data_IF_125332344096
#
_entry.id   IF_125332344096
#
_cell.length_a   1.000
_cell.length_b   1.000
_cell.length_c   1.000
_cell.angle_alpha   90.00
_cell.angle_beta   90.00
_cell.angle_gamma   90.00
#
_symmetry.space_group_name_H-M   'P 1'
#
loop_
_entity.id
_entity.type
_entity.pdbx_description
1 polymer ?
#
# COMPACT_ATOMS: atom_id res chain seq x y z
N UNK A 1 23.82 -6.55 -4.02
CA UNK A 1 23.23 -4.82 -4.47
C UNK A 1 21.79 -4.84 -5.35
N UNK A 2 21.26 -4.64 -5.11
CA UNK A 2 19.43 -4.97 -5.96
C UNK A 2 19.55 -4.48 -6.67
N UNK A 3 19.54 -4.75 -8.11
CA UNK A 3 20.10 -4.10 -9.88
C UNK A 3 18.66 -3.87 -10.47
N UNK A 4 17.08 -4.63 -10.03
CA UNK A 4 16.20 -3.91 -10.60
C UNK A 4 15.71 -2.22 -10.71
N UNK A 5 15.46 -1.47 -11.48
CA UNK A 5 14.84 -0.09 -11.28
C UNK A 5 13.59 -0.15 -10.78
N UNK A 6 13.62 0.71 -9.49
CA UNK A 6 12.74 1.55 -9.04
C UNK A 6 11.52 2.10 -9.79
N UNK A 7 10.22 1.75 -9.26
CA UNK A 7 9.19 2.40 -9.39
C UNK A 7 8.05 3.45 -8.74
N UNK A 8 7.57 4.25 -9.54
CA UNK A 8 6.64 4.55 -9.02
C UNK A 8 5.70 3.68 -8.44
N UNK A 9 4.79 3.91 -7.55
CA UNK A 9 3.72 3.00 -7.53
C UNK A 9 2.55 3.67 -6.54
N UNK A 10 1.26 3.28 -7.13
CA UNK A 10 -0.04 3.59 -6.63
C UNK A 10 -0.03 2.15 -5.48
N UNK A 11 -0.08 1.97 -5.00
CA UNK A 11 -0.28 0.99 -3.77
C UNK A 11 -1.47 0.71 -2.82
N UNK A 12 -2.18 -0.34 -2.94
CA UNK A 12 -4.13 -0.57 -2.11
C UNK A 12 -3.34 -1.23 -1.24
N UNK A 13 -3.83 -0.87 0.13
CA UNK A 13 -3.14 -1.58 1.24
C UNK A 13 -4.95 -1.69 1.92
N UNK A 14 -5.17 -2.58 2.33
CA UNK A 14 -6.55 -3.60 3.57
C UNK A 14 -6.12 -4.27 4.34
N UNK A 15 -6.70 -3.59 5.47
CA UNK A 15 -6.48 -4.67 6.57
C UNK A 15 -7.62 -5.52 7.02
N UNK A 16 -8.88 -5.44 7.05
CA UNK A 16 -10.13 -6.10 7.40
C UNK A 16 -10.48 -6.85 6.16
N UNK A 17 -10.93 -5.81 4.99
CA UNK A 17 -11.36 -6.51 4.16
C UNK A 17 -10.44 -6.94 2.65
N UNK A 18 -10.70 -8.18 2.54
CA UNK A 18 -9.91 -8.87 1.13
C UNK A 18 -11.05 -8.31 0.06
N UNK A 19 -10.58 -7.29 -0.70
CA UNK A 19 -11.17 -7.33 -1.83
C UNK A 19 -10.53 -8.11 -2.75
N UNK A 20 -11.23 -8.39 -4.02
CA UNK A 20 -10.95 -9.03 -5.60
C UNK A 20 -10.47 -7.79 -6.44
N UNK A 21 -11.64 -6.55 -6.29
CA UNK A 21 -11.07 -5.25 -6.78
C UNK A 21 -11.14 -4.29 -5.57
N UNK A 22 -10.39 -2.87 -5.77
CA UNK A 22 -10.49 -2.26 -5.35
C UNK A 22 -11.80 -1.08 -5.61
N UNK A 23 -12.59 -1.05 -4.42
CA UNK A 23 -13.96 -0.27 -4.65
C UNK A 23 -13.79 0.65 -3.03
N UNK A 24 -14.42 1.25 -3.22
CA UNK A 24 -14.78 2.42 -2.34
C UNK A 24 -16.24 3.27 -1.49
N UNK A 25 -16.11 2.84 -0.47
CA UNK A 25 -17.30 3.60 -0.41
C UNK A 25 -17.55 5.36 0.02
N UNK A 26 -18.67 5.96 -0.70
CA UNK A 26 -18.22 7.16 -1.25
C UNK A 26 -18.86 8.13 -0.01
N UNK A 27 -19.45 7.32 1.59
CA UNK A 27 -20.00 8.24 2.34
C UNK A 27 -18.10 8.16 3.32
N UNK A 28 -17.73 7.22 3.36
CA UNK A 28 -16.80 6.61 4.08
C UNK A 28 -15.20 7.00 3.80
N UNK A 29 -15.42 7.88 2.37
CA UNK A 29 -14.05 7.93 1.99
C UNK A 29 -13.68 9.39 2.12
N UNK A 30 -12.60 9.29 2.18
CA UNK A 30 -11.66 11.06 2.58
C UNK A 30 -10.27 10.73 1.32
N UNK A 31 -10.49 12.21 0.79
CA UNK A 31 -9.45 12.31 -0.32
C UNK A 31 -8.40 13.88 0.27
N UNK A 32 -7.29 13.02 -0.14
CA UNK A 32 -5.64 13.95 0.81
C UNK A 32 -5.98 15.28 -0.25
N UNK A 33 -6.08 16.71 0.50
CA UNK A 33 -5.55 17.93 0.17
C UNK A 33 -3.83 17.80 -0.02
N UNK A 34 -3.84 17.89 1.21
CA UNK A 34 -1.91 17.93 1.12
C UNK A 34 -1.86 17.35 2.78
N UNK A 35 -0.50 16.82 2.82
CA UNK A 35 0.21 16.55 4.23
C UNK A 35 0.75 17.28 4.47
N UNK A 36 0.31 17.67 6.07
CA UNK A 36 0.68 18.76 6.97
C UNK A 36 1.62 19.01 7.43
N UNK A 37 2.15 17.36 8.27
CA UNK A 37 3.14 17.14 8.24
C UNK A 37 3.64 15.36 8.48
N UNK A 38 4.87 15.02 8.21
CA UNK A 38 4.99 13.61 8.54
C UNK A 38 6.34 13.35 9.21
N UNK A 39 6.45 12.45 9.95
CA UNK A 39 7.31 11.46 10.53
C UNK A 39 7.74 10.39 10.57
N UNK A 40 9.06 9.70 11.04
CA UNK A 40 8.75 7.93 11.23
C UNK A 40 9.35 8.06 12.96
N UNK A 41 9.07 7.00 13.25
CA UNK A 41 9.40 6.62 14.96
C UNK A 41 9.82 5.18 14.92
N UNK A 42 10.71 4.93 15.22
CA UNK A 42 11.00 3.44 16.04
C UNK A 42 10.42 3.22 17.38
N UNK A 43 9.06 2.02 17.46
CA UNK A 43 8.65 2.24 18.75
C UNK A 43 8.44 0.59 19.17
N UNK A 44 8.66 0.27 20.12
CA UNK A 44 9.04 -1.15 20.61
C UNK A 44 9.72 -1.69 19.77
N UNK A 45 10.66 -1.58 18.94
CA UNK A 45 11.64 -2.40 17.79
C UNK A 45 10.92 -2.27 16.68
N UNK A 46 9.76 -1.73 16.46
CA UNK A 46 8.76 -1.36 15.36
C UNK A 46 8.80 0.02 14.44
N UNK A 47 9.07 -0.16 13.04
CA UNK A 47 9.18 1.28 12.61
C UNK A 47 8.01 1.39 12.14
N UNK A 48 7.30 2.84 12.57
CA UNK A 48 5.96 3.64 11.99
C UNK A 48 6.24 4.74 11.56
N UNK A 49 5.51 5.21 10.61
CA UNK A 49 5.34 6.22 10.41
C UNK A 49 4.06 7.54 10.15
N UNK A 50 4.10 8.18 10.65
CA UNK A 50 2.87 9.08 11.44
C UNK A 50 2.58 10.18 10.11
N UNK A 51 1.49 10.66 9.64
CA UNK A 51 0.72 11.47 9.28
C UNK A 51 -0.42 12.30 9.80
N UNK A 52 0.02 13.56 9.55
CA UNK A 52 -1.12 14.63 9.84
C UNK A 52 -1.63 15.19 8.39
N UNK A 53 -2.94 14.89 7.92
CA UNK A 53 -2.91 15.09 6.51
C UNK A 53 -4.38 16.08 6.57
N UNK A 54 -4.54 16.87 5.64
CA UNK A 54 -5.59 17.44 5.47
C UNK A 54 -6.41 17.18 4.13
N UNK A 55 -7.55 16.82 4.13
CA UNK A 55 -8.63 16.52 3.63
C UNK A 55 -8.96 17.06 2.63
N UNK A 56 -10.25 17.17 1.50
CA UNK A 56 -10.75 17.85 0.39
C UNK A 56 -11.89 18.27 0.94
N UNK A 57 -12.06 17.88 2.02
CA UNK A 57 -13.51 18.31 2.63
C UNK A 57 -12.93 19.61 4.07
N UNK A 58 -11.56 19.42 4.17
CA UNK A 58 -11.09 20.33 4.80
C UNK A 58 -10.45 19.95 6.77
N UNK A 59 -10.90 18.49 6.49
CA UNK A 59 -10.96 17.52 8.31
C UNK A 59 -9.56 17.61 8.13
N UNK A 60 -8.88 17.72 9.10
CA UNK A 60 -7.51 17.68 9.74
C UNK A 60 -7.37 15.86 10.56
N UNK A 61 -6.56 14.80 9.75
CA UNK A 61 -6.93 13.31 10.41
C UNK A 61 -5.07 13.59 10.28
N UNK A 62 -5.17 12.05 11.45
CA UNK A 62 -3.98 11.70 11.82
C UNK A 62 -3.84 10.09 11.36
N UNK A 63 -2.50 9.41 10.98
CA UNK A 63 -2.66 8.04 10.47
C UNK A 63 -1.36 7.37 11.11
N UNK A 64 -1.64 6.58 11.44
CA UNK A 64 0.15 5.61 12.09
C UNK A 64 0.32 4.91 10.33
N UNK A 65 1.43 4.37 10.43
CA UNK A 65 1.52 3.30 9.63
C UNK A 65 2.38 2.68 9.96
N UNK A 66 1.60 0.88 10.18
CA UNK A 66 3.23 0.12 10.81
C UNK A 66 3.75 -0.25 9.65
N UNK A 67 5.28 -0.05 9.45
CA UNK A 67 5.84 -0.21 8.18
C UNK A 67 6.01 -1.83 8.01
N UNK A 68 6.07 -2.78 8.84
CA UNK A 68 6.43 -4.16 8.71
C UNK A 68 5.59 -4.53 8.45
N UNK A 69 4.21 -4.68 9.03
CA UNK A 69 2.80 -5.22 9.06
C UNK A 69 1.80 -4.81 8.00
N UNK A 70 2.77 -3.62 7.24
CA UNK A 70 1.91 -3.04 6.25
C UNK A 70 0.64 -2.91 6.61
N UNK A 71 -0.04 -2.36 8.00
CA UNK A 71 -0.84 -1.82 8.19
C UNK A 71 -1.15 -0.12 8.61
N UNK A 72 -2.12 0.44 8.13
CA UNK A 72 -3.18 1.66 8.63
C UNK A 72 -3.44 1.83 9.95
N UNK A 73 -3.73 2.69 10.62
CA UNK A 73 -4.25 2.94 11.66
C UNK A 73 -4.76 4.25 11.58
N UNK A 74 -6.34 4.84 12.53
CA UNK A 74 -6.26 5.72 12.46
C UNK A 74 -6.22 6.31 13.77
N UNK A 75 -5.49 7.33 13.99
CA UNK A 75 -5.33 8.14 15.30
C UNK A 75 -6.28 8.35 16.05
N UNK A 76 -6.74 8.49 17.08
CA UNK A 76 -7.90 8.88 17.83
C UNK A 76 -7.97 10.14 17.62
N UNK A 77 -9.22 10.37 17.27
CA UNK A 77 -9.42 12.00 17.75
C UNK A 77 -10.82 12.82 18.07
N UNK A 78 -11.28 13.94 18.90
CA UNK A 78 -12.94 13.85 18.88
C UNK A 78 -13.49 13.81 18.32
N UNK A 79 -13.09 13.72 16.98
CA UNK A 79 -13.92 13.78 15.79
C UNK A 79 -14.45 12.55 15.40
N UNK A 80 -13.84 11.30 15.88
CA UNK A 80 -13.26 10.18 15.47
C UNK A 80 -12.84 9.40 16.56
N UNK A 81 -13.40 8.78 17.60
CA UNK A 81 -13.07 8.17 18.61
C UNK A 81 -12.97 6.69 18.40
N UNK A 82 -14.18 6.32 18.26
CA UNK A 82 -14.19 5.11 17.82
C UNK A 82 -14.19 4.21 16.30
N UNK A 83 -13.58 5.04 15.86
CA UNK A 83 -13.58 5.13 13.98
C UNK A 83 -12.27 4.02 13.57
N UNK A 84 -12.05 3.07 12.65
CA UNK A 84 -10.76 2.84 12.04
C UNK A 84 -10.52 3.43 10.86
N UNK A 85 -9.65 3.24 10.15
CA UNK A 85 -9.50 2.60 8.52
C UNK A 85 -9.01 1.61 8.31
N UNK A 86 -9.26 1.27 7.46
CA UNK A 86 -9.29 0.09 6.25
C UNK A 86 -8.16 0.16 4.92
N UNK A 87 -8.93 0.85 3.89
CA UNK A 87 -8.74 0.68 2.37
C UNK A 87 -7.81 1.98 2.25
N UNK A 88 -6.80 1.98 2.06
CA UNK A 88 -5.83 3.07 1.68
C UNK A 88 -5.18 2.95 0.46
N UNK A 89 -5.17 4.27 -0.51
CA UNK A 89 -4.71 3.55 -1.61
C UNK A 89 -3.15 5.04 -1.07
N UNK A 90 -2.15 4.82 -1.62
CA UNK A 90 -0.81 5.50 -1.11
C UNK A 90 0.21 5.68 -2.24
N UNK A 91 0.56 6.79 -2.79
CA UNK A 91 1.75 6.65 -3.95
C UNK A 91 3.03 6.55 -2.66
N UNK A 92 3.58 5.63 -3.41
CA UNK A 92 4.91 5.16 -3.27
C UNK A 92 5.82 5.82 -4.08
N UNK A 93 6.56 7.12 -3.74
CA UNK A 93 7.78 7.40 -4.89
C UNK A 93 8.45 7.00 -4.83
N UNK A 94 9.17 7.11 -6.48
CA UNK A 94 10.31 6.74 -6.94
C UNK A 94 11.43 7.45 -6.14
N UNK A 95 11.78 7.48 -5.35
CA UNK A 95 13.51 8.63 -4.43
C UNK A 95 13.91 7.34 -3.55
N UNK A 96 15.32 8.00 -4.07
CA UNK A 96 16.22 7.20 -2.96
C UNK A 96 16.74 8.86 -1.73
N UNK A 97 16.91 9.84 -2.28
CA UNK A 97 17.06 10.75 -1.44
C UNK A 97 15.97 11.86 -0.84
N UNK A 98 14.95 11.03 -0.38
CA UNK A 98 14.06 12.16 0.62
C UNK A 98 14.23 11.65 1.97
N UNK A 99 14.10 12.67 2.91
CA UNK A 99 15.03 12.27 4.46
C UNK A 99 14.05 11.92 5.12
N UNK A 100 13.38 11.41 4.77
CA UNK A 100 12.38 10.10 5.54
C UNK A 100 11.53 9.03 4.76
N UNK A 101 10.80 8.44 5.29
CA UNK A 101 10.06 7.21 4.01
C UNK A 101 9.04 7.55 4.47
N UNK A 102 8.20 8.40 5.28
CA UNK A 102 7.14 8.92 5.36
C UNK A 102 6.94 10.22 4.02
N UNK A 103 8.14 10.72 3.65
CA UNK A 103 7.74 11.31 2.73
C UNK A 103 7.87 10.86 1.50
N UNK A 104 8.12 9.42 1.26
CA UNK A 104 7.75 8.82 -0.13
C UNK A 104 6.68 8.38 0.14
N UNK A 105 5.96 7.51 1.22
CA UNK A 105 4.45 7.00 1.23
C UNK A 105 3.32 7.55 1.82
N UNK A 106 2.78 8.05 0.51
CA UNK A 106 1.72 9.59 1.08
C UNK A 106 0.29 8.53 1.04
N UNK A 107 -0.52 8.79 1.51
CA UNK A 107 -2.14 8.63 1.51
C UNK A 107 -2.71 9.35 1.19
N UNK A 108 -3.30 8.80 -0.20
CA UNK A 108 -3.75 9.74 -1.28
C UNK A 108 -5.52 9.42 -1.07
N UNK A 109 -6.00 8.95 -0.55
CA UNK A 109 -7.27 8.19 -0.51
C UNK A 109 -7.57 7.06 0.70
N UNK A 110 -8.58 7.54 1.67
CA UNK A 110 -8.90 6.55 2.54
C UNK A 110 -9.85 6.29 3.03
N UNK A 111 -10.76 5.25 3.44
CA UNK A 111 -12.17 4.83 4.21
C UNK A 111 -12.13 5.11 5.72
N UNK A 112 -12.89 5.96 6.27
CA UNK A 112 -12.84 6.23 7.91
C UNK A 112 -14.30 5.40 8.19
N UNK A 113 -14.11 4.36 9.20
CA UNK A 113 -15.84 4.24 9.31
C UNK A 113 -15.77 3.80 11.15
N UNK A 114 -17.51 3.78 11.69
CA UNK A 114 -16.72 3.32 12.94
C UNK A 114 -16.71 1.84 13.23
N UNK A 115 -16.06 1.45 13.98
CA UNK A 115 -15.27 0.35 14.50
C UNK A 115 -16.34 -0.52 14.64
N UNK A 116 -17.88 -0.41 15.30
CA UNK A 116 -18.78 -1.04 15.36
C UNK A 116 -18.83 -1.90 13.57
N UNK A 117 -18.80 -1.32 12.86
CA UNK A 117 -19.13 -1.57 11.50
C UNK A 117 -18.25 -2.45 10.78
N UNK A 118 -17.12 -2.55 11.83
CA UNK A 118 -16.46 -3.98 11.29
C UNK A 118 -17.51 -4.94 11.68
N UNK A 119 -18.43 -5.43 9.83
CA UNK A 119 -18.85 -6.76 10.62
C UNK A 119 -18.11 -7.79 11.13
N UNK A 120 -19.17 -7.99 12.59
CA UNK A 120 -18.50 -9.44 13.26
C UNK A 120 -18.38 -10.83 12.00
N UNK A 121 -18.91 -10.52 11.30
CA UNK A 121 -19.56 -12.13 10.06
C UNK A 121 -18.07 -12.76 9.42
N UNK A 122 -16.81 -12.21 9.88
CA UNK A 122 -15.64 -12.81 9.15
C UNK A 122 -15.05 -13.03 9.97
N UNK A 123 -14.50 -14.52 11.00
CA UNK A 123 -13.83 -14.69 11.53
C UNK A 123 -12.49 -15.72 10.85
N UNK A 124 -12.48 -14.56 9.52
CA UNK A 124 -11.29 -15.14 9.35
C UNK A 124 -9.86 -14.44 9.35
N UNK A 125 -8.60 -15.26 9.34
CA UNK A 125 -7.66 -14.21 9.35
C UNK A 125 -7.14 -13.19 9.09
N UNK A 126 -6.54 -12.79 9.64
CA UNK A 126 -6.01 -11.45 8.63
C UNK A 126 -5.34 -11.57 7.77
N UNK A 127 -5.17 -11.12 6.50
CA UNK A 127 -4.47 -11.23 5.16
C UNK A 127 -3.12 -11.28 5.76
N UNK A 128 -3.21 -12.35 4.89
CA UNK A 128 -0.96 -12.98 5.21
C UNK A 128 -0.50 -11.10 4.32
N UNK A 129 0.55 -11.26 4.82
CA UNK A 129 1.20 -9.81 4.69
C UNK A 129 1.40 -9.71 3.24
N UNK A 130 1.93 -10.69 1.93
CA UNK A 130 1.43 -10.15 1.24
C UNK A 130 0.34 -9.61 0.05
N UNK A 131 -0.74 -10.10 0.90
CA UNK A 131 -2.13 -9.50 0.75
C UNK A 131 -2.61 -8.27 1.39
N UNK A 132 -1.75 -7.77 2.04
CA UNK A 132 -2.15 -6.38 2.94
C UNK A 132 -1.65 -4.74 2.03
N UNK A 133 -0.77 -5.77 1.29
CA UNK A 133 -0.51 -4.75 0.17
C UNK A 133 -0.54 -5.15 -1.27
N UNK A 134 -1.32 -4.49 -2.12
CA UNK A 134 -1.23 -4.97 -3.81
C UNK A 134 -1.04 -3.25 -4.72
N UNK A 135 -0.29 -3.77 -5.72
CA UNK A 135 0.10 -3.17 -6.76
C UNK A 135 -1.09 -2.63 -7.60
N UNK A 136 -1.57 -1.03 -7.58
CA UNK A 136 -2.80 -0.74 -8.17
C UNK A 136 -2.45 -0.25 -9.43
N UNK A 137 -1.66 0.73 -9.46
CA UNK A 137 -0.78 1.54 -11.14
C UNK A 137 0.53 1.63 -10.46
N UNK A 138 1.13 1.73 -11.83
CA UNK A 138 2.71 1.92 -11.73
C UNK A 138 3.38 2.83 -12.98
N UNK A 139 4.40 3.49 -12.25
CA UNK A 139 4.97 4.23 -13.50
C UNK A 139 6.72 4.24 -13.71
N UNK A 140 7.24 3.71 -14.53
CA UNK A 140 8.79 3.70 -14.69
C UNK A 140 9.68 4.72 -15.60
N UNK A 141 10.37 5.19 -16.00
CA UNK A 141 11.15 5.17 -16.98
C UNK A 141 10.57 4.98 -18.20
N UNK A 142 10.45 4.20 -18.84
CA UNK A 142 10.10 3.95 -19.66
C UNK A 142 8.32 3.15 -20.40
N UNK A 143 8.05 2.65 -18.80
CA UNK A 143 6.36 2.65 -18.61
C UNK A 143 5.71 4.23 -18.29
N UNK A 144 5.04 5.01 -18.86
CA UNK A 144 4.60 6.29 -18.70
C UNK A 144 3.48 6.12 -17.16
N UNK A 145 2.40 5.06 -17.37
CA UNK A 145 1.33 4.46 -16.58
C UNK A 145 0.94 3.48 -17.02
N UNK A 146 0.97 2.50 -16.03
CA UNK A 146 0.11 0.75 -16.22
C UNK A 146 -1.01 0.72 -14.91
N UNK A 147 -2.15 0.53 -15.23
CA UNK A 147 -2.97 0.40 -14.82
C UNK A 147 -3.06 -0.80 -14.25
N UNK A 148 -3.06 -1.47 -13.13
CA UNK A 148 -3.14 -3.48 -12.69
C UNK A 148 -4.57 -4.11 -12.46
N UNK A 149 -4.94 -4.81 -13.37
CA UNK A 149 -6.38 -4.94 -13.48
C UNK A 149 -6.75 -6.86 -12.89
N UNK A 150 -5.18 -6.89 -12.81
CA UNK A 150 -5.26 -8.29 -12.16
C UNK A 150 -3.91 -8.91 -11.74
N UNK A 151 -4.12 -9.29 -10.34
CA UNK A 151 -2.81 -10.18 -9.77
C UNK A 151 -2.75 -11.44 -10.17
N UNK A 152 -2.08 -11.48 -11.28
CA UNK A 152 -1.80 -13.75 -11.20
C UNK A 152 -1.67 -14.59 -10.37
N UNK A 153 -0.15 -13.85 -9.59
CA UNK A 153 0.14 -14.85 -8.83
C UNK A 153 1.00 -13.46 -7.94
N UNK A 154 1.40 -14.21 -6.36
CA UNK A 154 1.44 -13.44 -5.53
C UNK A 154 2.23 -14.00 -4.71
N UNK A 155 3.72 -13.99 -3.83
CA UNK A 155 3.99 -14.60 -2.63
C UNK A 155 5.30 -13.85 -2.11
N UNK A 156 5.05 -14.12 -0.97
CA UNK A 156 6.52 -13.80 0.17
C UNK A 156 7.58 -14.86 0.32
N UNK A 157 9.43 -14.12 0.14
CA UNK A 157 9.84 -14.59 -0.37
C UNK A 157 10.82 -13.85 0.90
N UNK A 158 11.11 -14.61 2.15
CA UNK A 158 12.23 -14.42 3.25
C UNK A 158 13.73 -14.49 2.13
N UNK A 159 14.66 -13.30 2.60
CA UNK A 159 15.48 -12.99 1.77
C UNK A 159 16.88 -12.51 3.05
N UNK A 160 17.51 -13.47 3.80
CA UNK A 160 18.31 -13.05 4.61
C UNK A 160 17.92 -12.32 6.01
N UNK A 161 18.15 -11.03 5.64
CA UNK A 161 18.05 -9.53 6.26
C UNK A 161 16.17 -8.72 5.65
N UNK A 162 15.70 -9.40 4.82
CA UNK A 162 14.25 -8.51 4.64
C UNK A 162 13.51 -9.89 3.97
N UNK A 163 11.98 -8.60 3.83
CA UNK A 163 11.01 -9.62 3.26
C UNK A 163 10.71 -9.35 2.00
N UNK A 164 10.82 -10.15 0.76
CA UNK A 164 10.17 -9.41 -0.40
C UNK A 164 9.10 -10.04 -0.99
N UNK A 165 7.59 -8.73 -1.09
CA UNK A 165 6.64 -9.02 -1.67
C UNK A 165 6.62 -9.60 -3.38
N UNK A 166 6.50 -10.36 -3.94
CA UNK A 166 6.37 -10.80 -5.83
C UNK A 166 4.95 -10.88 -5.65
N UNK A 167 5.08 -9.64 -6.77
CA UNK A 167 3.47 -10.25 -7.66
C UNK A 167 3.52 -9.64 -9.54
N UNK A 168 2.88 -10.96 -9.70
CA UNK A 168 2.98 -11.30 -11.62
C UNK A 168 1.60 -10.45 -11.52
N UNK A 169 1.54 -9.66 -12.28
CA UNK A 169 0.44 -8.64 -12.61
C UNK A 169 -0.26 -8.50 -13.83
N UNK A 170 -1.21 -8.28 -14.48
CA UNK A 170 -1.78 -8.26 -15.94
C UNK A 170 -2.29 -6.97 -15.62
N UNK A 171 -1.55 -5.86 -16.95
CA UNK A 171 -2.48 -4.28 -16.91
C UNK A 171 -3.38 -4.28 -17.76
N UNK A 172 -4.13 -3.09 -18.05
CA UNK A 172 -4.45 -2.15 -18.79
C UNK A 172 -4.82 -2.69 -20.45
N UNK A 173 -3.34 -2.55 -20.53
CA UNK A 173 -2.34 -3.32 -21.64
C UNK A 173 -2.81 -4.61 -22.14
N UNK A 174 -2.97 -5.22 -21.47
CA UNK A 174 -3.01 -7.07 -21.22
C UNK A 174 -1.53 -7.49 -21.42
N UNK A 175 -0.47 -6.64 -20.91
CA UNK A 175 1.02 -7.16 -20.60
C UNK A 175 0.73 -7.42 -19.38
N UNK A 176 1.99 -8.17 -19.01
CA UNK A 176 2.09 -8.70 -17.83
C UNK A 176 4.03 -8.32 -17.09
N UNK A 177 3.80 -8.17 -16.24
CA UNK A 177 5.14 -7.66 -15.46
C UNK A 177 4.94 -8.56 -13.49
N UNK A 178 6.40 -8.82 -13.72
CA UNK A 178 6.91 -9.44 -12.33
C UNK A 178 7.23 -7.65 -11.40
N UNK A 179 6.58 -7.67 -10.39
CA UNK A 179 6.76 -6.39 -9.68
C UNK A 179 6.92 -6.94 -7.97
N UNK A 180 8.37 -6.43 -7.31
CA UNK A 180 8.69 -6.59 -6.01
C UNK A 180 8.43 -5.17 -4.91
N UNK A 181 7.94 -5.59 -4.36
CA UNK A 181 7.77 -4.47 -2.76
C UNK A 181 8.88 -4.69 -2.31
N UNK A 182 9.65 -4.43 -1.89
CA UNK A 182 10.90 -4.70 -0.55
C UNK A 182 10.73 -4.08 0.67
N UNK A 183 10.02 -4.67 1.59
CA UNK A 183 9.65 -4.07 2.85
C UNK A 183 10.39 -3.14 3.70
N UNK A 184 12.11 -3.68 3.69
CA UNK A 184 13.03 -2.84 4.50
C UNK A 184 13.39 -1.93 3.88
N UNK A 185 13.08 -1.85 2.49
CA UNK A 185 13.45 -0.68 1.46
C UNK A 185 12.10 0.46 1.49
N UNK A 186 10.97 -0.24 1.64
CA UNK A 186 9.46 0.47 1.39
C UNK A 186 9.73 1.21 0.22
N UNK A 187 10.04 0.27 -0.87
CA UNK A 187 10.41 0.81 -2.40
C UNK A 187 9.80 -0.47 -3.28
N UNK A 188 9.07 -0.10 -4.36
CA UNK A 188 8.67 -0.88 -5.41
C UNK A 188 9.68 -0.97 -6.77
N UNK A 189 10.00 -2.52 -7.15
CA UNK A 189 10.86 -2.22 -8.04
C UNK A 189 9.92 -3.44 -9.58
N UNK A 190 10.66 -2.85 -10.38
CA UNK A 190 9.83 -3.92 -11.70
C UNK A 190 10.80 -4.71 -11.99
N UNK A 191 11.39 -5.90 -11.48
CA UNK A 191 12.06 -6.82 -12.25
C UNK A 191 12.24 -7.20 -13.93
N UNK A 192 11.05 -7.61 -14.03
CA UNK A 192 10.78 -7.85 -15.80
C UNK A 192 9.51 -7.58 -16.38
N UNK A 193 9.41 -7.57 -17.42
CA UNK A 193 8.18 -7.82 -18.23
C UNK A 193 8.50 -9.53 -18.30
N UNK A 194 7.12 -10.03 -18.53
CA UNK A 194 6.84 -11.61 -18.71
C UNK A 194 5.91 -11.76 -19.64
N UNK A 195 6.66 -13.04 -20.29
CA UNK A 195 5.25 -13.49 -21.08
C UNK A 195 4.03 -14.42 -20.59
N UNK A 196 3.02 -14.22 -21.49
CA UNK A 196 1.94 -15.26 -20.77
C UNK A 196 2.38 -16.83 -20.40
N UNK A 197 3.36 -17.06 -21.33
CA UNK A 197 3.72 -18.66 -21.55
C UNK A 197 4.43 -19.05 -20.50
N UNK A 198 4.91 -18.06 -19.64
CA UNK A 198 6.35 -18.61 -18.31
C UNK A 198 5.57 -18.56 -17.05
N UNK A 199 4.07 -18.08 -17.42
CA UNK A 199 3.59 -18.41 -15.71
C UNK A 199 2.99 -19.39 -15.18
N UNK A 200 3.77 -20.47 -15.91
CA UNK A 200 3.28 -21.96 -15.79
C UNK A 200 4.20 -23.28 -16.10
N UNK A 201 5.46 -22.86 -15.13
CA UNK A 201 5.85 -24.43 -15.54
C UNK A 201 5.59 -24.47 -13.76
N UNK A 202 4.30 -25.66 -13.72
CA UNK A 202 4.01 -26.91 -13.01
C UNK A 202 5.18 -27.62 -12.62
#
# INVERSE_FOLDING_TARGET
>A
MNTFPIIEMLAFYSRYQRLEKPSWRSACTRQLHRVRSCHCKTDGGVRKSYYSIETKSGEIIDLEYNEEELVWNLVPSDSYPDHVVDKVLVLIKRHKHTPSRAHRVIPYRFEIFPESELHQTDNRPAPALAQRVEPFRFQSGKIPSSQIIKIVTRHLENVMVTKHLHYVVETDQHRFFHLVYILDEADWRLMNEVDEQFFFVK
#
